data_IF_090591844310
#
_entry.id   IF_090591844310
#
_cell.length_a   1.000
_cell.length_b   1.000
_cell.length_c   1.000
_cell.angle_alpha   90.00
_cell.angle_beta   90.00
_cell.angle_gamma   90.00
#
_symmetry.space_group_name_H-M   'P 1'
#
loop_
_entity.id
_entity.type
_entity.pdbx_description
1 polymer ?
#
# COMPACT_ATOMS: atom_id res chain seq x y z
N UNK A 1 17.96 4.62 2.17
CA UNK A 1 16.58 4.49 1.14
C UNK A 1 15.27 4.09 2.06
N UNK A 2 14.24 5.37 1.82
CA UNK A 2 13.20 5.51 2.59
C UNK A 2 12.41 5.36 1.44
N UNK A 3 11.48 3.99 1.58
CA UNK A 3 10.11 4.01 0.77
C UNK A 3 8.69 4.13 1.85
N UNK A 4 8.14 4.67 0.98
CA UNK A 4 7.08 4.80 1.56
C UNK A 4 5.55 3.88 0.79
N UNK A 5 4.46 3.69 1.39
CA UNK A 5 3.80 2.56 0.87
C UNK A 5 2.92 3.64 -0.30
N UNK A 6 3.30 4.71 -0.44
CA UNK A 6 2.51 5.37 -1.68
C UNK A 6 3.58 4.80 -2.59
N UNK A 7 5.00 4.96 -2.45
CA UNK A 7 5.76 4.35 -3.58
C UNK A 7 6.04 3.26 -3.82
N UNK A 8 5.87 2.54 -3.03
CA UNK A 8 5.94 1.18 -2.97
C UNK A 8 4.51 0.43 -4.20
N UNK A 9 3.68 1.39 -3.68
CA UNK A 9 1.96 1.46 -4.63
C UNK A 9 2.23 1.75 -5.99
N UNK A 10 3.00 2.82 -6.72
CA UNK A 10 3.11 3.53 -7.75
C UNK A 10 4.24 2.55 -7.96
N UNK A 11 5.65 2.12 -7.66
CA UNK A 11 6.06 1.56 -8.76
C UNK A 11 6.09 0.32 -9.17
N UNK A 12 4.79 -0.56 -8.45
CA UNK A 12 4.58 -1.68 -8.70
C UNK A 12 3.68 -1.52 -9.73
N UNK A 13 2.96 0.03 -10.03
CA UNK A 13 1.72 -0.32 -10.96
C UNK A 13 0.64 0.06 -10.44
N UNK A 14 0.12 -0.47 -9.13
CA UNK A 14 -1.00 -0.75 -8.93
C UNK A 14 -1.82 1.05 -8.60
N UNK A 15 -2.91 0.99 -9.12
CA UNK A 15 -3.70 1.94 -9.17
C UNK A 15 -4.48 2.18 -7.63
N UNK A 16 -4.01 3.69 -7.07
CA UNK A 16 -4.04 3.61 -5.51
C UNK A 16 -5.39 3.95 -5.39
N UNK A 17 -6.62 3.95 -6.16
CA UNK A 17 -8.05 3.63 -6.06
C UNK A 17 -8.92 2.22 -5.71
N UNK A 18 -7.49 1.38 -6.51
CA UNK A 18 -8.53 0.21 -6.59
C UNK A 18 -7.62 -0.91 -5.86
N UNK A 19 -6.76 -0.19 -4.50
CA UNK A 19 -5.91 -1.43 -3.99
C UNK A 19 -6.60 -1.09 -2.16
N UNK A 20 -6.23 -1.80 -1.63
CA UNK A 20 -6.40 -1.68 -0.16
C UNK A 20 -5.07 -2.73 0.33
N UNK A 21 -4.26 -1.43 1.14
CA UNK A 21 -2.75 -1.78 1.80
C UNK A 21 -3.11 -2.22 3.40
N UNK A 22 -2.18 -3.38 3.59
CA UNK A 22 -2.32 -3.98 5.03
C UNK A 22 -0.62 -3.99 4.66
N UNK A 23 -0.57 -3.40 6.40
CA UNK A 23 1.08 -3.86 6.41
C UNK A 23 0.84 -4.39 7.90
N UNK A 24 1.70 -5.04 7.82
CA UNK A 24 1.95 -5.82 9.27
C UNK A 24 0.36 -6.73 9.69
N UNK A 25 -0.56 -6.57 8.99
CA UNK A 25 -1.92 -7.41 9.23
C UNK A 25 -3.07 -6.02 9.34
N UNK A 26 -2.26 -4.99 9.67
CA UNK A 26 -3.08 -3.40 9.43
C UNK A 26 -3.05 -3.19 8.13
N UNK A 27 -4.83 -2.32 8.41
CA UNK A 27 -5.21 -1.50 7.08
C UNK A 27 -4.63 -0.31 6.87
N UNK A 28 -3.65 0.03 5.93
CA UNK A 28 -3.10 1.54 6.27
C UNK A 28 -3.93 2.37 5.29
N UNK A 29 -4.74 3.42 5.84
CA UNK A 29 -5.57 4.12 5.55
C UNK A 29 -4.84 4.95 3.96
N UNK A 30 -5.34 5.16 3.21
CA UNK A 30 -4.79 5.58 1.35
C UNK A 30 -4.18 7.33 2.14
N UNK A 31 -4.82 7.81 2.75
CA UNK A 31 -4.25 9.09 3.39
C UNK A 31 -2.72 8.98 4.36
N UNK A 32 -2.77 7.91 4.30
CA UNK A 32 -1.45 7.72 5.42
C UNK A 32 -0.15 7.31 4.45
N UNK A 33 -0.09 6.96 3.56
CA UNK A 33 0.56 6.19 2.51
C UNK A 33 1.90 6.91 2.55
N UNK A 34 1.41 7.96 2.15
CA UNK A 34 2.80 9.06 1.71
C UNK A 34 3.26 9.02 2.88
N UNK A 35 2.91 9.00 3.69
CA UNK A 35 4.12 9.22 5.07
C UNK A 35 4.55 8.01 5.81
N UNK A 36 3.69 6.83 5.13
CA UNK A 36 4.23 5.41 6.00
C UNK A 36 5.61 5.05 5.65
N UNK A 37 6.35 4.90 6.37
CA UNK A 37 7.57 4.68 5.92
C UNK A 37 7.86 3.38 6.06
N UNK A 38 8.22 2.40 5.22
CA UNK A 38 8.36 0.91 5.20
C UNK A 38 9.97 0.27 5.75
N UNK A 39 9.78 -0.67 6.90
CA UNK A 39 11.08 -1.09 7.20
C UNK A 39 10.96 -2.63 6.90
N UNK A 40 12.55 -2.82 6.53
CA UNK A 40 12.90 -4.12 6.13
C UNK A 40 12.26 -5.21 6.60
N UNK A 41 11.58 -5.33 7.29
CA UNK A 41 10.96 -6.81 8.01
C UNK A 41 9.33 -6.50 7.78
N UNK A 42 9.05 -5.63 7.49
CA UNK A 42 7.73 -5.12 7.20
C UNK A 42 7.06 -5.78 6.07
N UNK A 43 6.16 -6.36 6.35
CA UNK A 43 4.92 -7.43 5.45
C UNK A 43 3.86 -6.65 4.60
N UNK A 44 4.09 -6.84 3.65
CA UNK A 44 2.57 -5.93 3.01
C UNK A 44 1.93 -7.05 2.07
N UNK A 45 0.85 -6.64 2.55
CA UNK A 45 -0.06 -6.78 1.61
C UNK A 45 -0.82 -6.26 0.44
N UNK A 46 -0.63 -6.30 -0.90
CA UNK A 46 -2.17 -5.61 -1.49
C UNK A 46 -2.85 -5.97 -1.87
N UNK A 47 -3.74 -5.93 -1.73
CA UNK A 47 -5.81 -6.59 -1.90
C UNK A 47 -5.85 -5.48 -3.12
N UNK A 48 -6.01 -6.20 -4.47
CA UNK A 48 -6.41 -5.33 -5.36
C UNK A 48 -8.92 -5.97 -5.22
N UNK A 49 -9.24 -4.57 -5.23
CA UNK A 49 -10.80 -4.44 -4.97
C UNK A 49 -11.16 -4.74 -6.19
N UNK A 50 -12.20 -5.56 -6.37
CA UNK A 50 -12.99 -6.04 -7.83
C UNK A 50 -13.75 -5.48 -7.95
N UNK A 51 -13.84 -4.93 -8.68
CA UNK A 51 -15.45 -3.75 -9.35
C UNK A 51 -15.87 -5.04 -9.86
N UNK A 52 -17.46 -4.63 -9.21
CA UNK A 52 -18.51 -5.86 -9.25
C UNK A 52 -19.62 -5.10 -10.57
N UNK A 53 -18.94 -4.01 -11.19
CA UNK A 53 -19.59 -3.55 -12.42
C UNK A 53 -19.08 -3.22 -13.43
#
# INVERSE_FOLDING_TARGET
DQVTVLLLIEENGYNPKRVVVELNGETVPRREWKERFLCEKDIVEVIRLISGG
#
